data_IF_917070708830
#
_entry.id   IF_917070708830
#
_cell.length_a   1.000
_cell.length_b   1.000
_cell.length_c   1.000
_cell.angle_alpha   90.00
_cell.angle_beta   90.00
_cell.angle_gamma   90.00
#
_symmetry.space_group_name_H-M   'P 1'
#
loop_
_entity.id
_entity.type
_entity.pdbx_description
1 polymer ?
#
# COMPACT_ATOMS: atom_id res chain seq x y z
N UNK A 1 -11.13 -24.99 -4.71
CA UNK A 1 -11.81 -24.77 -6.12
C UNK A 1 -12.12 -23.63 -7.10
N UNK A 2 -13.05 -22.60 -6.25
CA UNK A 2 -13.77 -21.57 -6.67
C UNK A 2 -12.63 -20.40 -7.12
N UNK A 3 -11.86 -19.78 -6.38
CA UNK A 3 -11.21 -18.67 -7.11
C UNK A 3 -10.64 -18.49 -8.23
N UNK A 4 -10.01 -19.63 -8.05
CA UNK A 4 -8.97 -20.03 -9.50
C UNK A 4 -9.70 -20.11 -10.78
N UNK A 5 -10.68 -20.61 -10.98
CA UNK A 5 -11.70 -21.06 -12.20
C UNK A 5 -12.40 -19.24 -11.86
N UNK A 6 -12.61 -18.75 -10.71
CA UNK A 6 -13.30 -17.13 -11.27
C UNK A 6 -12.05 -16.26 -11.41
N UNK A 7 -10.85 -16.35 -12.21
CA UNK A 7 -10.17 -15.71 -12.18
C UNK A 7 -9.62 -16.15 -13.80
N UNK A 8 -10.08 -17.57 -14.44
CA UNK A 8 -9.44 -17.89 -15.74
C UNK A 8 -10.98 -17.18 -16.24
N UNK A 9 -12.36 -16.96 -16.00
CA UNK A 9 -12.95 -16.26 -16.62
C UNK A 9 -13.07 -14.77 -16.84
N UNK A 10 -11.63 -14.30 -16.34
CA UNK A 10 -11.61 -13.05 -16.58
C UNK A 10 -12.89 -11.80 -16.28
N UNK A 11 -13.25 -11.74 -15.20
CA UNK A 11 -14.92 -10.94 -14.87
C UNK A 11 -14.58 -10.04 -14.94
N UNK A 12 -15.41 -8.98 -14.64
CA UNK A 12 -15.45 -7.75 -14.76
C UNK A 12 -15.66 -6.90 -12.70
N UNK A 13 -16.12 -8.11 -12.55
CA UNK A 13 -16.48 -7.84 -11.47
C UNK A 13 -15.90 -9.16 -10.56
N UNK A 14 -15.10 -9.31 -9.63
CA UNK A 14 -15.25 -10.36 -8.32
C UNK A 14 -15.39 -9.46 -7.13
N UNK A 15 -16.32 -10.94 -6.28
CA UNK A 15 -16.60 -10.81 -4.95
C UNK A 15 -15.90 -11.58 -4.37
N UNK A 16 -14.98 -11.68 -3.09
CA UNK A 16 -14.37 -12.54 -2.38
C UNK A 16 -14.84 -12.56 -0.99
N UNK A 17 -15.75 -13.51 -0.39
CA UNK A 17 -16.01 -13.56 0.87
C UNK A 17 -14.78 -14.04 1.74
N UNK A 18 -14.71 -13.36 3.29
CA UNK A 18 -13.61 -13.82 4.42
C UNK A 18 -12.08 -13.99 4.01
N UNK A 19 -12.13 -13.00 2.96
CA UNK A 19 -10.42 -12.97 1.97
C UNK A 19 -9.55 -12.93 3.00
N UNK A 20 -8.52 -13.84 2.85
CA UNK A 20 -7.48 -14.28 3.41
C UNK A 20 -7.87 -15.10 5.07
N UNK A 21 -8.81 -15.57 5.41
CA UNK A 21 -9.01 -16.57 6.53
C UNK A 21 -8.47 -17.89 6.35
N UNK A 22 -8.20 -18.54 5.55
CA UNK A 22 -7.48 -19.73 4.91
C UNK A 22 -6.06 -19.46 4.01
N UNK A 23 -5.56 -18.26 4.42
CA UNK A 23 -4.09 -18.33 3.36
C UNK A 23 -3.26 -18.23 4.00
N UNK A 24 -2.26 -18.64 4.16
CA UNK A 24 -1.16 -18.81 4.69
C UNK A 24 -0.38 -17.45 4.02
N UNK A 25 0.93 -17.31 4.14
CA UNK A 25 1.52 -15.71 4.12
C UNK A 25 1.85 -15.73 2.71
N UNK A 26 2.76 -16.96 2.54
CA UNK A 26 3.12 -17.04 1.02
C UNK A 26 1.83 -17.28 -0.18
N UNK A 27 0.92 -17.93 0.41
CA UNK A 27 -0.62 -17.83 -0.34
C UNK A 27 -1.41 -16.77 -0.88
N UNK A 28 -1.37 -15.79 0.04
CA UNK A 28 -1.82 -14.38 0.51
C UNK A 28 -1.14 -13.83 -0.39
N UNK A 29 0.22 -13.83 -0.54
CA UNK A 29 0.97 -12.87 -1.39
C UNK A 29 1.14 -13.57 -2.68
N UNK A 30 0.70 -14.75 -3.21
CA UNK A 30 0.82 -14.79 -4.39
C UNK A 30 -0.95 -14.25 -5.43
N UNK A 31 -1.56 -14.52 -4.44
CA UNK A 31 -3.21 -14.36 -4.73
C UNK A 31 -3.15 -12.94 -4.79
N UNK A 32 -2.80 -12.01 -3.80
CA UNK A 32 -2.83 -10.28 -3.77
C UNK A 32 -1.94 -10.09 -4.99
N UNK A 33 -0.48 -10.54 -5.71
CA UNK A 33 -0.07 -9.87 -6.53
C UNK A 33 -0.85 -10.41 -8.16
N UNK A 34 -2.21 -11.70 -8.28
CA UNK A 34 -2.45 -11.70 -8.96
C UNK A 34 -3.67 -10.78 -9.28
N UNK A 35 -4.21 -10.86 -8.15
CA UNK A 35 -5.44 -9.47 -7.94
C UNK A 35 -4.97 -8.45 -8.88
N UNK A 36 -3.99 -7.56 -7.66
CA UNK A 36 -3.33 -6.39 -8.40
C UNK A 36 -3.11 -6.43 -10.06
N UNK A 37 -2.51 -7.68 -10.74
CA UNK A 37 -2.03 -8.36 -11.74
C UNK A 37 -3.87 -7.72 -12.80
N UNK A 38 -4.69 -7.88 -12.32
CA UNK A 38 -5.73 -8.13 -12.83
C UNK A 38 -6.13 -7.22 -12.49
N UNK A 39 -6.00 -6.39 -12.06
CA UNK A 39 -6.80 -4.90 -12.21
C UNK A 39 -6.28 -4.14 -12.62
N UNK A 40 -4.58 -4.24 -13.10
CA UNK A 40 -4.06 -3.60 -13.88
C UNK A 40 -4.29 -3.72 -15.44
N UNK A 41 -4.43 -4.97 -15.52
CA UNK A 41 -4.70 -5.57 -17.07
C UNK A 41 -5.81 -5.39 -17.47
N UNK A 42 -6.85 -6.11 -17.13
CA UNK A 42 -7.91 -6.31 -17.38
C UNK A 42 -8.92 -5.54 -16.75
N UNK A 43 -8.75 -4.36 -15.59
CA UNK A 43 -9.84 -3.47 -15.21
C UNK A 43 -10.80 -4.45 -14.31
N UNK A 44 -10.45 -5.36 -13.89
CA UNK A 44 -11.39 -5.78 -12.92
C UNK A 44 -11.50 -5.58 -11.95
N UNK A 45 -12.61 -5.28 -11.05
CA UNK A 45 -13.34 -4.54 -9.60
C UNK A 45 -13.06 -5.80 -8.81
N UNK A 46 -12.20 -5.78 -7.76
CA UNK A 46 -12.17 -6.79 -6.74
C UNK A 46 -12.81 -6.13 -5.60
N UNK A 47 -14.02 -6.88 -4.96
CA UNK A 47 -14.65 -6.44 -3.79
C UNK A 47 -14.38 -7.59 -2.93
N UNK A 48 -13.85 -7.47 -1.91
CA UNK A 48 -13.21 -8.35 -0.43
C UNK A 48 -13.22 -7.82 0.56
N UNK A 49 -14.49 -9.03 0.94
CA UNK A 49 -14.88 -9.10 2.38
C UNK A 49 -14.03 -9.79 3.74
N UNK A 50 -13.70 -9.41 4.58
CA UNK A 50 -12.57 -10.12 6.08
C UNK A 50 -13.06 -9.05 7.43
N UNK A 51 -13.13 -9.79 7.84
CA UNK A 51 -13.27 -9.44 9.50
C UNK A 51 -12.23 -8.96 10.14
N UNK A 52 -11.09 -8.94 9.23
CA UNK A 52 -9.70 -8.08 9.58
C UNK A 52 -9.28 -7.36 8.15
N UNK A 53 -8.89 -6.26 8.60
CA UNK A 53 -8.54 -5.26 7.49
C UNK A 53 -7.08 -5.48 7.35
N UNK A 54 -6.45 -6.39 7.76
CA UNK A 54 -4.88 -6.52 7.97
C UNK A 54 -4.53 -6.98 6.33
N UNK A 55 -5.10 -7.31 5.79
CA UNK A 55 -4.49 -8.77 4.28
C UNK A 55 -4.93 -7.16 3.38
N UNK A 56 -6.52 -6.81 3.38
CA UNK A 56 -7.20 -5.69 2.54
C UNK A 56 -6.25 -4.76 2.40
N UNK A 57 -5.63 -3.96 3.57
CA UNK A 57 -4.97 -2.65 3.46
C UNK A 57 -3.59 -3.11 2.39
N UNK A 58 -3.75 -3.57 2.35
CA UNK A 58 -2.32 -4.47 1.54
C UNK A 58 -2.10 -3.92 0.19
N UNK A 59 -4.11 -4.14 -0.59
CA UNK A 59 -3.62 -3.94 -2.01
C UNK A 59 -4.98 -3.50 -2.10
N UNK A 60 -6.43 -2.68 -1.22
CA UNK A 60 -7.77 -2.11 -1.46
C UNK A 60 -7.07 -0.83 -1.95
N UNK A 61 -7.79 -0.05 -2.59
CA UNK A 61 -7.70 1.11 -3.28
C UNK A 61 -8.58 2.02 -2.18
N UNK A 62 -9.86 1.25 -1.56
CA UNK A 62 -10.77 1.86 -0.53
C UNK A 62 -11.42 0.99 0.03
N UNK A 63 -11.11 0.96 1.75
CA UNK A 63 -11.24 0.49 2.69
C UNK A 63 -12.49 0.95 3.24
N UNK A 64 -13.94 -0.08 3.34
CA UNK A 64 -15.57 0.22 3.69
C UNK A 64 -15.17 -0.66 4.90
N UNK A 65 -15.59 0.35 6.24
CA UNK A 65 -15.77 -0.70 7.76
C UNK A 65 -17.15 -1.06 7.80
N UNK A 66 -17.61 -2.29 8.40
CA UNK A 66 -19.17 -1.82 8.46
C UNK A 66 -19.16 -2.40 10.10
N UNK A 67 -20.48 -1.71 10.79
CA UNK A 67 -20.85 -1.95 12.21
C UNK A 67 -22.15 -1.82 12.39
N UNK A 68 -23.10 -2.82 12.84
CA UNK A 68 -23.79 -3.79 13.54
C UNK A 68 -25.05 -3.17 11.76
N UNK A 69 -24.54 -3.80 10.97
CA UNK A 69 -25.05 -3.56 9.32
C UNK A 69 -25.37 -2.18 8.78
N UNK A 70 -24.10 -1.15 9.51
CA UNK A 70 -23.87 0.29 8.77
C UNK A 70 -22.80 0.39 8.52
N UNK A 71 -22.29 1.48 7.39
CA UNK A 71 -20.77 2.20 7.41
C UNK A 71 -20.25 3.14 8.19
N UNK A 72 -19.61 2.49 9.17
CA UNK A 72 -19.41 3.20 10.29
C UNK A 72 -18.24 4.13 9.99
N UNK A 73 -17.16 3.30 8.96
CA UNK A 73 -16.17 4.57 8.35
C UNK A 73 -15.49 4.05 6.65
N UNK A 74 -15.23 4.84 6.07
CA UNK A 74 -14.57 5.09 4.88
C UNK A 74 -13.02 5.52 4.71
N UNK A 75 -12.44 4.84 4.48
CA UNK A 75 -11.03 5.04 4.06
C UNK A 75 -9.79 4.90 3.10
N UNK A 76 -9.60 6.19 2.02
CA UNK A 76 -8.86 5.29 1.03
C UNK A 76 -7.85 4.97 1.63
N UNK A 77 -7.62 3.66 0.85
CA UNK A 77 -6.29 2.85 0.96
C UNK A 77 -5.04 3.22 0.30
N UNK A 78 -4.03 2.02 0.07
CA UNK A 78 -2.59 2.62 0.03
C UNK A 78 -2.74 2.68 -1.77
N UNK A 79 -3.49 3.64 -2.58
CA UNK A 79 -2.74 3.58 -3.60
C UNK A 79 -1.20 4.15 -3.62
N UNK A 80 -0.10 3.53 -3.92
CA UNK A 80 0.87 4.16 -3.96
C UNK A 80 1.19 5.29 -4.40
N UNK A 81 0.75 6.25 -3.86
CA UNK A 81 1.28 7.71 -4.56
C UNK A 81 2.66 7.09 -5.04
N UNK A 82 2.90 7.89 -6.77
CA UNK A 82 3.73 8.03 -6.91
C UNK A 82 4.78 8.07 -6.50
N UNK A 83 6.25 7.57 -6.19
CA UNK A 83 7.40 7.62 -5.14
C UNK A 83 7.25 9.59 -5.40
N UNK A 84 6.96 9.47 -4.34
CA UNK A 84 7.86 11.25 -4.48
C UNK A 84 9.36 11.06 -4.55
N UNK A 85 9.73 10.51 -5.99
CA UNK A 85 11.45 10.83 -5.69
C UNK A 85 11.31 11.83 -4.65
N UNK A 86 12.54 10.67 -3.83
CA UNK A 86 13.10 11.33 -2.83
C UNK A 86 14.06 12.27 -3.57
N UNK A 87 13.71 13.70 -3.73
CA UNK A 87 14.66 15.16 -3.91
C UNK A 87 15.84 14.79 -3.16
N UNK A 88 16.71 14.26 -3.48
CA UNK A 88 17.95 13.93 -2.64
C UNK A 88 18.02 15.21 -2.36
N UNK A 89 18.46 15.01 -1.11
CA UNK A 89 19.00 16.53 -0.31
C UNK A 89 20.54 15.83 -0.61
N UNK A 90 20.84 16.80 -1.49
CA UNK A 90 22.21 17.01 -1.06
C UNK A 90 22.73 17.91 -0.40
N UNK A 91 22.94 17.22 0.91
CA UNK A 91 23.62 18.14 1.86
C UNK A 91 25.17 18.18 1.13
N UNK A 92 25.41 19.07 0.28
CA UNK A 92 26.96 19.73 0.28
C UNK A 92 27.54 19.66 1.56
N UNK A 93 28.06 18.81 1.96
CA UNK A 93 29.55 19.21 2.87
C UNK A 93 30.07 20.69 3.18
N UNK A 94 29.20 21.58 3.79
CA UNK A 94 30.01 22.99 3.74
C UNK A 94 31.16 22.38 4.45
N UNK A 95 32.10 22.12 4.09
CA UNK A 95 33.74 22.69 4.47
C UNK A 95 33.61 24.48 5.00
N UNK A 96 33.34 24.71 5.90
CA UNK A 96 33.59 25.96 6.54
C UNK A 96 34.78 25.93 7.21
N UNK A 97 35.47 25.89 7.37
CA UNK A 97 37.03 26.87 7.47
C UNK A 97 37.19 27.11 9.06
N UNK A 98 37.58 26.62 9.76
CA UNK A 98 38.63 26.89 10.92
C UNK A 98 38.49 28.45 10.78
N UNK A 99 37.67 29.46 11.53
CA UNK A 99 38.49 31.01 12.01
C UNK A 99 39.63 30.77 12.58
N UNK A 100 40.53 31.05 12.56
CA UNK A 100 41.80 31.28 13.82
C UNK A 100 41.63 32.79 13.96
N UNK A 101 40.94 32.87 15.40
CA UNK A 101 41.19 34.34 15.97
C UNK A 101 42.48 34.37 16.16
N UNK A 102 42.78 35.30 15.86
CA UNK A 102 43.89 36.33 16.02
C UNK A 102 43.20 37.67 16.64
N UNK A 103 43.34 37.47 18.35
CA UNK A 103 43.09 38.79 18.85
C UNK A 103 44.18 38.96 19.93
N UNK A 104 45.27 39.93 19.37
CA UNK A 104 46.48 41.12 20.32
C UNK A 104 46.05 41.01 21.56
N UNK A 105 46.97 40.66 22.01
CA UNK A 105 47.16 41.66 23.87
C UNK A 105 46.37 42.92 23.49
N UNK A 106 45.56 43.24 24.82
CA UNK A 106 45.73 44.79 25.24
C UNK A 106 46.26 44.97 26.21
N UNK A 107 47.01 45.94 26.20
CA UNK A 107 47.86 46.21 27.96
C UNK A 107 48.32 45.91 28.74
#
# INVERSE_FOLDING_TARGET
MGLLNAFENDPRALLVDDYGALFDNNLEKKIREKIKLMNRELGTTFILASSSDTNLKKLASVLIYLDNGHISKIRSGLFTKPSKQTRSKNKKYSKHRSKKTNYRSKV
#
